data_IF_937856805225
#
_entry.id   IF_937856805225
#
_cell.length_a   1.000
_cell.length_b   1.000
_cell.length_c   1.000
_cell.angle_alpha   90.00
_cell.angle_beta   90.00
_cell.angle_gamma   90.00
#
_symmetry.space_group_name_H-M   'P 1'
#
loop_
_entity.id
_entity.type
_entity.pdbx_description
1 polymer ?
#
# COMPACT_ATOMS: atom_id res chain seq x y z
N UNK A 1 -4.49 8.81 -21.44
CA UNK A 1 -4.54 8.97 -23.10
C UNK A 1 -3.25 9.65 -23.23
N UNK A 2 -3.23 11.41 -22.49
CA UNK A 2 -2.29 12.23 -22.43
C UNK A 2 -0.47 11.44 -22.35
N UNK A 3 -0.91 10.46 -21.03
CA UNK A 3 0.30 9.88 -20.97
C UNK A 3 0.81 8.73 -22.41
N UNK A 4 0.01 8.30 -22.65
CA UNK A 4 0.21 7.22 -24.00
C UNK A 4 1.07 7.79 -25.36
N UNK A 5 0.46 9.10 -25.16
CA UNK A 5 0.35 10.35 -26.62
C UNK A 5 1.97 10.52 -26.43
N UNK A 6 2.62 10.73 -25.02
CA UNK A 6 3.72 11.57 -24.56
C UNK A 6 5.12 10.89 -24.81
N UNK A 7 4.80 9.41 -24.29
CA UNK A 7 5.43 8.06 -24.30
C UNK A 7 5.69 8.19 -26.66
N UNK A 8 4.64 8.32 -27.10
CA UNK A 8 4.54 7.87 -28.18
C UNK A 8 5.48 8.91 -29.28
N UNK A 9 4.87 9.98 -28.72
CA UNK A 9 6.14 11.45 -30.13
C UNK A 9 7.15 11.63 -28.85
N UNK A 10 7.76 11.31 -27.82
CA UNK A 10 8.80 11.29 -27.16
C UNK A 10 9.58 12.62 -27.45
N UNK A 11 8.85 13.50 -27.14
CA UNK A 11 9.30 15.27 -27.20
C UNK A 11 10.41 15.83 -26.98
N UNK A 12 11.21 14.92 -25.51
CA UNK A 12 12.40 15.15 -24.83
C UNK A 12 13.42 13.92 -25.31
N UNK A 13 14.86 14.43 -24.98
CA UNK A 13 16.03 13.51 -25.02
C UNK A 13 16.14 12.67 -24.20
N UNK A 14 15.62 12.79 -23.17
CA UNK A 14 15.33 11.70 -21.88
C UNK A 14 14.71 12.06 -21.42
N UNK A 15 13.78 11.22 -20.51
CA UNK A 15 12.67 11.33 -19.70
C UNK A 15 11.88 11.36 -19.77
N UNK A 16 11.50 10.87 -21.04
CA UNK A 16 9.76 11.33 -21.09
C UNK A 16 9.05 10.20 -20.62
N UNK A 17 9.62 8.75 -19.93
CA UNK A 17 8.81 8.39 -19.23
C UNK A 17 8.75 8.77 -17.34
N UNK A 18 9.53 9.50 -17.29
CA UNK A 18 9.00 9.94 -15.81
C UNK A 18 8.11 11.08 -16.00
N UNK A 19 8.21 12.06 -16.82
CA UNK A 19 7.22 13.09 -17.31
C UNK A 19 6.10 12.86 -17.41
N UNK A 20 5.58 11.48 -18.35
CA UNK A 20 4.84 10.90 -18.61
C UNK A 20 3.77 10.32 -17.34
N UNK A 21 4.68 9.53 -16.25
CA UNK A 21 4.46 9.24 -15.08
C UNK A 21 4.08 10.26 -13.97
N UNK A 22 4.60 11.40 -14.43
CA UNK A 22 4.36 12.63 -12.92
C UNK A 22 2.52 13.49 -13.75
N UNK A 23 2.64 13.46 -15.06
CA UNK A 23 1.38 14.23 -15.57
C UNK A 23 0.59 13.52 -15.28
N UNK A 24 0.32 12.14 -15.38
CA UNK A 24 -0.25 11.09 -15.45
C UNK A 24 -0.97 11.00 -13.89
N UNK A 25 0.26 11.62 -12.75
CA UNK A 25 -0.05 11.45 -11.09
C UNK A 25 -0.80 13.48 -11.16
N UNK A 26 -0.69 13.83 -11.82
CA UNK A 26 -1.57 15.18 -11.33
C UNK A 26 -2.91 14.84 -12.30
N UNK A 27 -2.82 14.86 -13.57
CA UNK A 27 -4.03 14.30 -13.95
C UNK A 27 -5.08 13.57 -13.43
N UNK A 28 -4.67 12.28 -12.82
CA UNK A 28 -5.35 11.92 -11.91
C UNK A 28 -6.26 12.92 -10.52
N UNK A 29 -4.89 13.90 -9.61
CA UNK A 29 -5.43 14.06 -9.05
C UNK A 29 -6.39 15.14 -9.33
N UNK A 30 -6.27 15.98 -9.97
CA UNK A 30 -7.21 17.28 -10.69
C UNK A 30 -8.45 16.51 -11.01
N UNK A 31 -8.99 15.40 -11.06
CA UNK A 31 -9.74 14.80 -11.52
C UNK A 31 -10.50 14.21 -9.90
N UNK A 32 -9.65 14.32 -9.03
CA UNK A 32 -9.89 13.39 -7.90
C UNK A 32 -10.21 12.37 -7.68
N UNK A 33 -9.00 11.56 -8.25
CA UNK A 33 -8.23 10.27 -7.55
C UNK A 33 -6.76 10.53 -7.22
N UNK A 34 -7.51 10.42 -5.89
CA UNK A 34 -6.27 10.51 -4.59
C UNK A 34 -5.46 9.47 -4.51
N UNK A 35 -5.82 8.40 -4.99
CA UNK A 35 -5.25 7.31 -4.26
C UNK A 35 -3.59 7.36 -4.59
N UNK A 36 -3.38 7.91 -5.18
CA UNK A 36 -1.22 8.07 -6.12
C UNK A 36 -0.62 9.00 -4.65
N UNK A 37 -1.34 10.06 -3.97
CA UNK A 37 -1.05 10.25 -2.37
C UNK A 37 -0.36 9.37 -1.70
N UNK A 38 -1.45 7.70 -1.78
CA UNK A 38 -0.91 7.05 -0.51
C UNK A 38 -0.13 6.04 -1.41
N UNK A 39 -0.43 5.89 -2.48
CA UNK A 39 0.28 4.17 -2.97
C UNK A 39 0.70 4.61 -4.31
N UNK A 40 1.94 4.35 -4.35
CA UNK A 40 3.09 4.61 -5.80
C UNK A 40 2.33 3.97 -7.12
N UNK A 41 1.93 4.81 -7.66
CA UNK A 41 1.78 4.42 -8.90
C UNK A 41 2.94 3.75 -9.59
N UNK A 42 3.83 4.25 -9.62
CA UNK A 42 5.43 4.37 -10.33
C UNK A 42 5.94 2.19 -9.76
N UNK A 43 5.42 2.57 -8.21
CA UNK A 43 5.57 0.94 -8.01
C UNK A 43 5.00 -0.05 -8.67
N UNK A 44 3.42 0.61 -8.72
CA UNK A 44 2.60 -0.45 -9.41
C UNK A 44 3.13 -1.01 -10.71
N UNK A 45 3.25 0.15 -11.43
CA UNK A 45 3.90 0.13 -13.34
C UNK A 45 5.20 -0.66 -13.17
N UNK A 46 6.41 -0.52 -11.88
CA UNK A 46 7.56 -1.63 -12.52
C UNK A 46 7.10 -2.91 -11.56
N UNK A 47 5.95 -3.05 -10.51
CA UNK A 47 5.78 -4.58 -10.55
C UNK A 47 5.14 -5.30 -11.56
N UNK A 48 4.61 -4.36 -12.87
CA UNK A 48 3.62 -4.94 -13.87
C UNK A 48 4.23 -4.43 -15.20
N UNK A 49 6.02 -4.53 -15.12
CA UNK A 49 6.68 -3.81 -16.47
C UNK A 49 6.22 -3.91 -17.83
N UNK A 50 6.33 -5.58 -17.90
CA UNK A 50 6.11 -6.11 -19.19
C UNK A 50 4.69 -5.95 -19.92
N UNK A 51 3.40 -5.75 -18.94
CA UNK A 51 2.54 -5.58 -19.09
C UNK A 51 2.34 -4.26 -19.56
N UNK A 52 2.94 -3.52 -18.89
CA UNK A 52 3.37 -1.71 -19.33
C UNK A 52 3.44 -1.66 -20.68
N UNK A 53 4.81 -2.03 -21.07
CA UNK A 53 5.23 -1.97 -22.05
C UNK A 53 4.35 -2.53 -23.40
N UNK A 54 4.03 -3.83 -23.12
CA UNK A 54 3.21 -4.75 -24.30
C UNK A 54 1.98 -3.88 -23.95
N UNK A 55 1.25 -3.46 -23.74
CA UNK A 55 -0.05 -2.67 -23.72
C UNK A 55 0.24 -1.65 -24.52
N UNK A 56 1.53 -0.52 -24.18
CA UNK A 56 1.62 0.32 -24.68
C UNK A 56 2.37 0.04 -26.38
N UNK A 57 2.87 -0.63 -26.71
CA UNK A 57 3.55 -1.22 -27.80
C UNK A 57 2.26 -1.51 -28.82
N UNK A 58 0.87 -2.38 -28.08
CA UNK A 58 -0.04 -3.01 -29.14
C UNK A 58 -0.89 -1.51 -29.30
N UNK A 59 -0.69 -0.55 -28.26
CA UNK A 59 -1.53 0.96 -28.32
C UNK A 59 -1.56 1.76 -29.55
N UNK A 60 0.37 1.34 -29.50
CA UNK A 60 0.83 2.29 -30.61
C UNK A 60 1.03 1.34 -31.85
N UNK A 61 0.65 0.58 -32.62
CA UNK A 61 0.89 -0.03 -33.71
C UNK A 61 -0.03 0.74 -35.12
N UNK A 62 0.55 0.96 -35.66
CA UNK A 62 -0.51 1.82 -36.68
C UNK A 62 -0.31 3.44 -36.38
N UNK A 63 0.57 3.81 -35.85
CA UNK A 63 0.55 5.18 -35.09
C UNK A 63 0.23 6.05 -36.95
N UNK A 64 1.45 5.84 -37.52
CA UNK A 64 1.79 6.95 -38.62
C UNK A 64 0.39 6.44 -39.40
N UNK A 65 -0.31 5.51 -39.53
CA UNK A 65 -1.14 5.16 -40.37
C UNK A 65 -2.39 5.71 -40.07
N UNK A 66 -2.63 6.11 -38.71
CA UNK A 66 -3.66 6.43 -37.93
C UNK A 66 -4.41 4.96 -37.75
N UNK A 67 -3.86 4.09 -37.51
CA UNK A 67 -4.73 2.63 -36.92
C UNK A 67 -4.50 2.26 -36.11
N UNK A 68 -3.76 3.10 -35.11
CA UNK A 68 -4.08 2.85 -33.76
C UNK A 68 -4.72 2.38 -32.72
N UNK A 69 -4.73 1.43 -32.09
CA UNK A 69 -5.81 1.47 -30.92
C UNK A 69 -5.90 1.95 -29.94
N UNK A 70 -6.20 2.94 -28.99
CA UNK A 70 -5.84 2.97 -27.76
C UNK A 70 -6.33 2.12 -26.29
N UNK A 71 -7.40 0.65 -27.11
CA UNK A 71 -7.66 0.40 -25.99
C UNK A 71 -7.53 -0.75 -24.88
N UNK A 72 -5.82 -1.05 -25.35
CA UNK A 72 -5.43 -2.21 -24.94
C UNK A 72 -4.51 -0.88 -23.79
N UNK A 73 -3.80 0.15 -23.76
CA UNK A 73 -3.51 0.92 -22.82
C UNK A 73 -4.13 1.48 -21.87
N UNK A 74 -5.58 1.50 -22.55
CA UNK A 74 -6.49 2.26 -21.71
C UNK A 74 -7.06 1.08 -20.45
N UNK A 75 -6.99 -0.60 -20.61
CA UNK A 75 -7.50 -1.42 -20.08
C UNK A 75 -6.53 -1.65 -19.45
N UNK A 76 -5.03 -1.53 -19.89
CA UNK A 76 -3.90 -1.67 -18.59
C UNK A 76 -4.08 -0.80 -17.78
N UNK A 77 -3.88 0.67 -18.52
CA UNK A 77 -4.38 2.14 -17.23
C UNK A 77 -5.56 1.49 -15.90
N UNK A 78 -6.56 1.38 -16.52
CA UNK A 78 -7.88 1.20 -15.88
C UNK A 78 -7.30 -0.20 -14.63
N UNK A 79 -6.85 -0.71 -15.38
CA UNK A 79 -6.65 -2.40 -14.47
C UNK A 79 -5.42 -1.72 -13.17
N UNK A 80 -4.46 -0.92 -13.51
CA UNK A 80 -3.40 -0.36 -12.48
C UNK A 80 -4.11 0.70 -11.58
N UNK A 81 -4.67 1.39 -11.83
CA UNK A 81 -5.61 2.12 -10.89
C UNK A 81 -6.58 1.55 -9.80
N UNK A 82 -7.27 0.57 -10.63
CA UNK A 82 -8.14 -0.18 -10.03
C UNK A 82 -7.05 -0.81 -9.04
N UNK A 83 -5.95 -1.73 -9.14
CA UNK A 83 -5.15 -2.55 -8.21
C UNK A 83 -4.68 -1.65 -7.20
N UNK A 84 -4.46 -0.89 -7.98
CA UNK A 84 -3.67 0.76 -6.74
C UNK A 84 -4.79 1.17 -5.28
N UNK A 85 -6.21 1.19 -6.26
CA UNK A 85 -7.56 1.01 -5.44
C UNK A 85 -7.42 0.19 -4.21
N UNK A 86 -7.31 -1.35 -4.73
CA UNK A 86 -7.34 -2.12 -4.00
C UNK A 86 -6.12 -2.32 -2.65
N UNK A 87 -4.94 -1.97 -3.39
CA UNK A 87 -3.96 -2.05 -2.55
C UNK A 87 -3.93 -1.08 -0.99
N UNK A 88 -4.42 0.34 -1.68
CA UNK A 88 -4.66 1.18 -0.53
C UNK A 88 -5.99 1.13 0.23
N UNK A 89 -7.21 0.39 0.11
CA UNK A 89 -7.65 -0.63 0.99
C UNK A 89 -7.81 -1.03 1.52
N UNK A 90 -6.45 -2.39 1.15
CA UNK A 90 -6.58 -3.28 2.05
C UNK A 90 -5.54 -2.82 3.58
N UNK A 91 -4.44 -1.43 2.93
CA UNK A 91 -3.91 -0.92 3.74
C UNK A 91 -4.41 -0.27 4.56
N UNK A 92 -5.67 0.24 4.50
CA UNK A 92 -6.62 0.85 5.31
C UNK A 92 -7.40 0.45 6.15
N UNK A 93 -8.05 -0.88 5.20
CA UNK A 93 -8.81 -1.88 5.99
C UNK A 93 -7.62 -2.46 7.00
N UNK A 94 -6.51 -2.93 6.95
CA UNK A 94 -5.74 -3.53 8.00
C UNK A 94 -5.79 -2.32 9.00
N UNK A 95 -5.38 -0.75 8.38
CA UNK A 95 -5.55 -0.05 9.74
C UNK A 95 -7.04 0.57 10.21
N UNK A 96 -8.13 -0.42 9.52
CA UNK A 96 -9.17 0.15 10.18
C UNK A 96 -9.90 -1.17 10.43
N UNK A 97 -8.75 -2.68 11.43
CA UNK A 97 -9.50 -2.95 12.43
C UNK A 97 -10.06 -1.56 13.39
N UNK A 98 -11.59 -1.85 13.31
CA UNK A 98 -12.77 -0.84 14.19
C UNK A 98 -12.81 -0.81 15.28
N UNK A 99 -11.74 -2.30 15.78
CA UNK A 99 -12.00 -2.18 17.63
C UNK A 99 -11.31 -0.82 18.34
N UNK A 100 -11.27 -1.11 19.58
CA UNK A 100 -10.92 0.22 20.69
C UNK A 100 -9.39 -0.16 20.05
N UNK A 101 -8.76 1.01 21.18
CA UNK A 101 -7.14 0.93 21.18
C UNK A 101 -6.64 -0.69 21.56
N UNK A 102 -7.61 -1.46 22.43
CA UNK A 102 -7.10 -2.55 23.32
C UNK A 102 -7.25 -3.62 21.55
N UNK A 103 -8.09 -3.20 20.90
CA UNK A 103 -8.34 -4.36 19.91
C UNK A 103 -7.19 -4.59 18.86
N UNK A 104 -6.82 -2.82 18.76
CA UNK A 104 -5.51 -3.31 17.61
C UNK A 104 -4.37 -3.53 18.57
N UNK A 105 -4.02 -3.54 19.61
CA UNK A 105 -3.20 -4.53 20.30
C UNK A 105 -3.33 -5.84 20.57
N UNK A 106 -4.50 -6.10 20.86
CA UNK A 106 -5.07 -7.82 20.71
C UNK A 106 -4.60 -8.17 19.09
N UNK A 107 -4.75 -7.69 18.10
CA UNK A 107 -4.50 -8.24 16.50
C UNK A 107 -3.16 -8.26 16.17
N UNK A 108 -2.48 -6.69 16.52
CA UNK A 108 -0.79 -7.15 16.74
C UNK A 108 -0.28 -8.04 17.43
N UNK A 109 -1.18 -8.47 18.65
CA UNK A 109 -0.15 -9.06 19.44
C UNK A 109 -0.26 -10.80 18.72
N UNK A 110 -1.46 -10.72 18.46
CA UNK A 110 -2.24 -12.13 18.09
C UNK A 110 -1.15 -12.56 16.55
N UNK A 111 -1.25 -11.78 15.13
CA UNK A 111 -0.58 -12.03 14.27
C UNK A 111 0.17 -11.68 13.68
N UNK A 112 0.83 -10.91 14.27
CA UNK A 112 2.25 -9.93 14.30
C UNK A 112 3.47 -10.10 15.10
N UNK A 113 3.17 -9.55 16.05
CA UNK A 113 4.23 -9.44 17.82
C UNK A 113 5.34 -11.01 17.27
N UNK A 114 6.19 -11.00 17.34
CA UNK A 114 7.16 -12.60 17.68
C UNK A 114 7.09 -13.21 18.95
N UNK A 115 7.17 -14.24 18.69
CA UNK A 115 6.83 -15.20 20.24
C UNK A 115 7.23 -14.46 21.15
N UNK A 116 8.38 -13.64 21.40
CA UNK A 116 8.42 -13.12 22.40
C UNK A 116 8.94 -12.02 22.34
N UNK A 117 8.47 -10.82 23.38
CA UNK A 117 8.19 -9.44 22.82
C UNK A 117 8.28 -8.32 23.77
N UNK A 118 8.50 -7.36 24.25
CA UNK A 118 8.38 -6.59 24.75
C UNK A 118 7.06 -5.45 24.89
N UNK A 119 6.69 -4.79 25.69
CA UNK A 119 5.68 -3.49 25.84
C UNK A 119 6.16 -2.75 25.04
N UNK A 120 7.76 -2.29 24.82
CA UNK A 120 8.45 -1.51 23.88
C UNK A 120 8.42 -1.71 22.31
N UNK A 121 8.28 -3.10 22.09
CA UNK A 121 7.69 -3.48 20.82
C UNK A 121 6.43 -3.29 20.47
N UNK A 122 5.15 -3.26 21.08
CA UNK A 122 4.04 -3.07 20.90
C UNK A 122 4.21 -1.88 20.77
N UNK A 123 4.74 -0.70 21.91
CA UNK A 123 4.58 0.91 21.56
C UNK A 123 4.78 1.51 20.93
N UNK A 124 6.45 0.96 19.67
CA UNK A 124 7.11 0.98 18.38
C UNK A 124 5.79 0.81 17.31
N UNK A 125 5.23 -0.65 17.33
CA UNK A 125 4.47 -0.61 16.06
C UNK A 125 2.96 0.27 16.05
N UNK A 126 2.49 0.38 17.46
CA UNK A 126 1.30 1.00 17.65
C UNK A 126 1.24 2.17 17.97
N UNK A 127 1.80 3.55 17.30
CA UNK A 127 1.89 4.89 17.67
C UNK A 127 0.89 5.12 18.54
N UNK A 128 0.72 6.31 19.23
CA UNK A 128 -0.99 6.40 20.10
C UNK A 128 -1.53 5.82 20.60
N UNK A 129 -1.20 4.59 21.00
CA UNK A 129 -1.72 3.76 22.13
C UNK A 129 -0.88 4.08 23.16
N UNK A 130 -1.67 4.16 24.42
CA UNK A 130 -0.66 4.40 25.81
C UNK A 130 -0.54 3.12 26.60
N UNK A 131 0.60 3.11 27.27
CA UNK A 131 1.00 1.75 28.25
C UNK A 131 0.09 1.45 28.56
N UNK A 132 -0.42 2.48 29.79
CA UNK A 132 -1.84 1.60 30.18
C UNK A 132 -2.64 0.67 29.05
N UNK A 133 -3.31 1.60 28.03
CA UNK A 133 -4.26 0.58 27.61
C UNK A 133 -3.26 -0.76 26.88
N UNK A 134 -2.18 -0.81 26.42
CA UNK A 134 -1.50 -1.80 26.07
C UNK A 134 -1.09 -2.69 27.59
N UNK A 135 -1.65 -2.34 28.82
CA UNK A 135 -1.50 -3.23 29.55
C UNK A 135 -2.44 -3.99 29.71
N UNK A 136 -3.46 -2.83 29.72
CA UNK A 136 -5.16 -3.66 29.82
C UNK A 136 -5.47 -4.85 28.93
N UNK A 137 -4.72 -4.58 27.70
CA UNK A 137 -5.20 -5.73 26.15
C UNK A 137 -3.99 -6.77 26.60
N UNK A 138 -2.94 -6.22 27.23
CA UNK A 138 -2.08 -7.96 27.48
C UNK A 138 -2.85 -8.55 28.38
N UNK A 139 -3.04 -8.13 29.53
CA UNK A 139 -3.91 -8.78 30.81
C UNK A 139 -5.32 -9.43 30.55
N UNK A 140 -6.19 -8.57 29.39
CA UNK A 140 -7.23 -9.85 28.66
C UNK A 140 -6.45 -10.49 28.20
N UNK A 141 -5.61 -10.76 27.35
CA UNK A 141 -5.04 -11.78 26.55
C UNK A 141 -4.81 -12.76 27.45
N UNK A 142 -3.78 -12.44 28.65
CA UNK A 142 -3.38 -13.53 29.67
C UNK A 142 -4.27 -14.21 30.58
N UNK A 143 -4.96 -13.56 30.65
CA UNK A 143 -6.77 -14.15 31.28
C UNK A 143 -7.16 -14.90 30.03
N UNK A 144 -7.42 -14.63 29.03
CA UNK A 144 -7.37 -15.83 28.02
C UNK A 144 -6.33 -16.77 27.77
N UNK A 145 -5.78 -17.10 28.28
CA UNK A 145 -4.14 -17.87 27.93
C UNK A 145 -3.41 -18.05 26.88
N UNK A 146 -3.68 -17.14 26.06
CA UNK A 146 -3.04 -16.61 24.76
C UNK A 146 -1.50 -15.74 24.74
N UNK A 147 -1.10 -15.26 26.09
CA UNK A 147 -0.05 -14.77 26.37
C UNK A 147 0.63 -14.88 27.73
N UNK A 148 1.68 -15.10 28.35
CA UNK A 148 2.64 -15.16 29.51
C UNK A 148 3.38 -14.38 29.61
N UNK A 149 3.60 -14.48 31.15
CA UNK A 149 4.34 -13.14 31.40
C UNK A 149 5.72 -13.91 32.16
N UNK A 150 6.85 -13.87 31.50
CA UNK A 150 8.05 -14.74 31.94
C UNK A 150 9.09 -13.73 32.92
N UNK A 151 8.79 -12.47 32.83
CA UNK A 151 9.53 -11.92 33.89
C UNK A 151 8.86 -10.27 34.48
N UNK A 152 8.89 -9.86 35.80
CA UNK A 152 8.65 -8.60 36.02
C UNK A 152 9.58 -7.41 36.01
N UNK A 153 8.87 -5.93 35.70
CA UNK A 153 9.68 -5.11 35.69
C UNK A 153 9.66 -4.49 34.26
N UNK A 154 10.76 -3.19 34.36
CA UNK A 154 10.29 -2.36 32.89
C UNK A 154 10.65 -3.12 31.71
N UNK A 155 11.38 -4.29 31.92
CA UNK A 155 12.41 -5.35 30.98
C UNK A 155 11.24 -6.45 30.93
N UNK A 156 10.13 -6.32 31.26
CA UNK A 156 9.14 -7.77 31.00
C UNK A 156 9.17 -8.40 29.92
N UNK A 157 9.25 -9.31 29.44
CA UNK A 157 9.06 -10.28 28.27
C UNK A 157 7.79 -10.90 28.65
N UNK A 158 6.96 -10.85 27.37
CA UNK A 158 5.85 -11.64 27.47
C UNK A 158 5.89 -12.28 26.15
N UNK A 159 5.48 -13.90 26.61
CA UNK A 159 5.25 -15.21 25.14
C UNK A 159 3.94 -15.24 24.90
N UNK A 160 3.82 -15.56 23.65
CA UNK A 160 2.71 -15.79 22.97
C UNK A 160 2.90 -17.20 22.39
N UNK A 161 1.45 -17.80 23.19
CA UNK A 161 1.01 -19.54 23.38
C UNK A 161 0.77 -19.53 21.64
#
# INVERSE_FOLDING_TARGET
MASCYLLTIHPFIDGNGRIARALTNVLLHDVGYDVTRYVSLEVSIAKSADGYYASLLASTAGWHDAEHDPWPWLRYFIGLVSATYAEFAAVTGAARSSGSKQERVREYVLSHAPSVFQIADVRTALPGVSDQTIRIALNALRSEGLVEVDSVGRGATWTRR
#
